data_IF_565638515779
#
_entry.id   IF_565638515779
#
_cell.length_a   1.000
_cell.length_b   1.000
_cell.length_c   1.000
_cell.angle_alpha   90.00
_cell.angle_beta   90.00
_cell.angle_gamma   90.00
#
_symmetry.space_group_name_H-M   'P 1'
#
loop_
_entity.id
_entity.type
_entity.pdbx_description
1 polymer ?
2 non-polymer ?
3 water ?
#
# COMPACT_ATOMS: atom_id res chain seq x y z
N UNK A 12 15.68 -17.06 -10.26
CA UNK A 12 14.34 -16.74 -9.64
C UNK A 12 13.21 -17.58 -10.27
N UNK A 13 12.56 -18.45 -9.46
CA UNK A 13 11.39 -19.21 -9.92
C UNK A 13 10.08 -18.41 -9.85
N UNK A 14 9.17 -18.66 -10.82
CA UNK A 14 7.86 -17.98 -10.86
C UNK A 14 7.10 -18.27 -9.57
N UNK A 15 6.57 -17.23 -8.93
CA UNK A 15 5.69 -17.38 -7.79
C UNK A 15 4.38 -17.99 -8.34
N UNK A 16 3.73 -18.89 -7.59
CA UNK A 16 2.54 -19.56 -8.17
C UNK A 16 1.26 -18.75 -8.02
N UNK A 17 0.37 -18.83 -8.99
CA UNK A 17 -0.93 -18.22 -8.86
C UNK A 17 -1.78 -19.15 -8.06
N UNK A 18 -2.55 -18.57 -7.14
CA UNK A 18 -3.47 -19.33 -6.31
C UNK A 18 -4.82 -18.84 -6.68
N UNK A 19 -5.62 -19.74 -7.24
CA UNK A 19 -6.94 -19.34 -7.74
C UNK A 19 -7.90 -19.73 -6.62
N UNK A 20 -8.90 -18.90 -6.38
CA UNK A 20 -9.71 -19.04 -5.19
C UNK A 20 -11.17 -19.11 -5.57
N UNK A 21 -11.51 -18.47 -6.69
CA UNK A 21 -12.85 -18.51 -7.20
C UNK A 21 -12.79 -18.44 -8.72
N UNK A 22 -13.80 -18.96 -9.40
CA UNK A 22 -13.82 -18.91 -10.85
C UNK A 22 -14.68 -17.76 -11.37
N UNK A 23 -14.33 -17.26 -12.56
CA UNK A 23 -14.95 -16.10 -13.20
C UNK A 23 -16.47 -16.25 -13.50
N UNK A 24 -17.09 -15.18 -14.04
CA UNK A 24 -18.52 -15.14 -14.48
C UNK A 24 -19.47 -15.71 -13.43
N UNK A 29 -20.62 -8.73 -14.65
CA UNK A 29 -19.42 -8.51 -13.82
C UNK A 29 -18.16 -8.07 -14.59
N UNK A 30 -17.15 -7.58 -13.85
CA UNK A 30 -15.93 -7.03 -14.44
C UNK A 30 -14.75 -7.49 -13.61
N UNK A 31 -13.82 -8.21 -14.21
CA UNK A 31 -12.64 -8.58 -13.46
C UNK A 31 -11.51 -7.56 -13.67
N UNK A 32 -10.57 -7.50 -12.72
CA UNK A 32 -9.39 -6.61 -12.85
C UNK A 32 -8.36 -6.95 -11.81
N UNK A 33 -7.13 -6.58 -12.06
CA UNK A 33 -6.06 -6.86 -11.09
C UNK A 33 -5.55 -5.59 -10.39
N UNK A 34 -5.15 -5.80 -9.14
CA UNK A 34 -4.55 -4.79 -8.27
C UNK A 34 -3.20 -5.24 -7.73
N UNK A 35 -2.17 -4.44 -7.94
CA UNK A 35 -0.84 -4.61 -7.33
C UNK A 35 -0.60 -3.59 -6.16
N UNK A 36 0.06 -4.03 -5.09
CA UNK A 36 0.42 -3.21 -3.95
C UNK A 36 1.86 -3.50 -3.64
N UNK A 37 2.70 -2.49 -3.69
CA UNK A 37 4.14 -2.76 -3.61
C UNK A 37 4.94 -1.65 -2.94
N UNK A 38 5.64 -1.98 -1.86
CA UNK A 38 6.54 -1.00 -1.27
C UNK A 38 7.91 -1.24 -1.87
N UNK A 39 8.37 -0.24 -2.56
CA UNK A 39 9.49 -0.24 -3.46
C UNK A 39 10.85 -0.06 -2.79
N UNK A 40 10.82 0.46 -1.53
CA UNK A 40 12.03 0.79 -0.78
C UNK A 40 12.79 1.97 -1.38
N UNK A 41 12.57 3.18 -0.81
CA UNK A 41 13.20 4.37 -1.40
C UNK A 41 14.70 4.35 -1.16
N UNK A 42 15.42 4.97 -2.07
CA UNK A 42 16.84 5.02 -2.08
C UNK A 42 17.41 5.55 -0.76
N UNK A 43 16.74 6.55 -0.20
CA UNK A 43 17.22 7.26 0.98
C UNK A 43 17.33 6.34 2.17
N UNK A 44 16.52 5.30 2.22
CA UNK A 44 16.64 4.39 3.35
C UNK A 44 17.30 3.08 2.99
N UNK A 45 17.86 3.01 1.78
CA UNK A 45 18.52 1.80 1.34
C UNK A 45 20.03 1.84 1.67
N UNK A 46 20.34 1.78 2.96
CA UNK A 46 21.73 1.90 3.41
C UNK A 46 22.26 0.57 3.96
N UNK A 47 23.60 0.49 3.97
CA UNK A 47 24.37 -0.60 4.58
C UNK A 47 24.14 -0.77 6.06
N UNK A 48 23.86 0.34 6.75
CA UNK A 48 23.51 0.28 8.14
C UNK A 48 22.25 -0.51 8.37
N UNK A 49 21.21 -0.25 7.55
CA UNK A 49 19.94 -0.96 7.71
C UNK A 49 19.94 -2.30 6.99
N UNK A 50 20.76 -2.42 5.95
CA UNK A 50 20.74 -3.66 5.15
C UNK A 50 22.14 -4.17 4.96
N UNK A 51 22.75 -4.64 6.05
CA UNK A 51 24.18 -4.94 6.06
C UNK A 51 24.50 -6.15 5.21
N UNK A 52 23.50 -7.00 5.01
CA UNK A 52 23.65 -8.27 4.35
C UNK A 52 23.55 -8.19 2.85
N UNK A 53 23.34 -6.99 2.31
CA UNK A 53 23.20 -6.84 0.87
C UNK A 53 24.31 -5.96 0.33
N UNK A 54 25.01 -6.41 -0.74
CA UNK A 54 26.11 -5.62 -1.32
C UNK A 54 25.66 -4.25 -1.79
N UNK A 55 26.57 -3.28 -1.70
CA UNK A 55 26.31 -1.90 -2.09
C UNK A 55 25.91 -1.75 -3.53
N UNK A 56 26.55 -2.52 -4.39
CA UNK A 56 26.22 -2.42 -5.77
C UNK A 56 24.75 -2.90 -6.02
N UNK A 57 24.24 -3.81 -5.20
CA UNK A 57 22.84 -4.27 -5.31
C UNK A 57 21.83 -3.36 -4.59
N UNK A 58 22.29 -2.53 -3.64
CA UNK A 58 21.45 -1.53 -3.00
C UNK A 58 21.32 -0.28 -3.85
N UNK A 59 22.35 0.04 -4.60
CA UNK A 59 22.42 1.26 -5.35
C UNK A 59 21.19 1.39 -6.26
N UNK A 60 20.59 2.58 -6.28
CA UNK A 60 19.33 2.83 -6.99
C UNK A 60 19.42 2.58 -8.50
N UNK A 61 20.58 2.89 -9.11
CA UNK A 61 20.81 2.63 -10.53
C UNK A 61 20.61 1.13 -10.82
N UNK A 62 21.08 0.28 -9.91
CA UNK A 62 20.89 -1.13 -10.05
C UNK A 62 19.45 -1.51 -9.73
N UNK A 63 18.99 -1.23 -8.48
CA UNK A 63 17.67 -1.66 -7.94
C UNK A 63 16.48 -1.18 -8.74
N UNK A 64 16.54 0.03 -9.29
CA UNK A 64 15.39 0.53 -10.02
C UNK A 64 14.97 -0.34 -11.21
N UNK A 65 15.95 -0.94 -11.90
CA UNK A 65 15.71 -1.88 -13.02
C UNK A 65 14.84 -3.03 -12.55
N UNK A 66 15.24 -3.66 -11.43
CA UNK A 66 14.46 -4.71 -10.80
C UNK A 66 13.08 -4.27 -10.37
N UNK A 67 12.94 -3.03 -9.89
CA UNK A 67 11.66 -2.57 -9.44
C UNK A 67 10.73 -2.40 -10.63
N UNK A 68 11.22 -1.73 -11.67
CA UNK A 68 10.47 -1.57 -12.92
C UNK A 68 10.02 -2.92 -13.53
N UNK A 69 10.94 -3.88 -13.58
CA UNK A 69 10.72 -5.20 -14.15
C UNK A 69 9.57 -5.84 -13.38
N UNK A 70 9.64 -5.77 -12.04
CA UNK A 70 8.56 -6.24 -11.19
C UNK A 70 7.20 -5.63 -11.55
N UNK A 71 7.13 -4.32 -11.62
CA UNK A 71 5.88 -3.65 -11.89
C UNK A 71 5.31 -3.97 -13.29
N UNK A 72 6.19 -3.88 -14.29
CA UNK A 72 5.87 -4.11 -15.68
C UNK A 72 5.29 -5.53 -15.86
N UNK A 73 5.96 -6.53 -15.29
CA UNK A 73 5.60 -7.92 -15.49
C UNK A 73 4.39 -8.34 -14.70
N UNK A 74 4.07 -7.61 -13.63
CA UNK A 74 2.81 -7.85 -12.94
C UNK A 74 1.71 -7.28 -13.80
N UNK A 75 1.99 -6.23 -14.54
CA UNK A 75 1.01 -5.74 -15.47
C UNK A 75 -0.40 -5.61 -14.83
N UNK A 76 -0.48 -5.10 -13.60
CA UNK A 76 -1.78 -4.88 -12.95
C UNK A 76 -2.60 -3.79 -13.61
N UNK A 77 -3.92 -3.90 -13.54
CA UNK A 77 -4.75 -2.79 -13.98
C UNK A 77 -4.65 -1.57 -13.04
N UNK A 78 -4.48 -1.83 -11.74
CA UNK A 78 -4.29 -0.82 -10.72
C UNK A 78 -3.01 -1.08 -9.93
N UNK A 79 -2.16 -0.07 -9.86
CA UNK A 79 -0.93 -0.20 -9.08
C UNK A 79 -0.88 0.81 -7.91
N UNK A 80 -0.74 0.31 -6.68
CA UNK A 80 -0.41 1.19 -5.53
C UNK A 80 1.01 1.00 -5.11
N UNK A 81 1.78 2.08 -5.16
CA UNK A 81 3.17 2.06 -4.71
C UNK A 81 3.38 2.89 -3.44
N UNK A 82 4.24 2.39 -2.55
CA UNK A 82 4.72 3.17 -1.43
C UNK A 82 6.22 3.39 -1.56
N UNK A 83 6.70 4.44 -0.90
CA UNK A 83 8.11 4.79 -0.84
C UNK A 83 8.67 5.17 -2.20
N UNK A 84 7.83 5.79 -3.01
CA UNK A 84 8.22 6.41 -4.27
C UNK A 84 8.76 7.79 -4.04
N UNK A 85 10.01 7.95 -4.39
CA UNK A 85 10.75 9.18 -4.31
C UNK A 85 10.17 10.18 -5.30
N UNK A 86 9.96 11.41 -4.86
CA UNK A 86 9.37 12.45 -5.72
C UNK A 86 9.98 12.58 -7.10
N UNK A 87 11.30 12.73 -7.18
CA UNK A 87 11.90 12.93 -8.47
C UNK A 87 11.82 11.62 -9.31
N UNK A 88 11.94 10.48 -8.66
CA UNK A 88 11.78 9.20 -9.32
C UNK A 88 10.36 9.04 -9.89
N UNK A 89 9.35 9.60 -9.22
CA UNK A 89 8.04 9.55 -9.77
C UNK A 89 7.99 10.27 -11.14
N UNK A 90 8.59 11.45 -11.23
CA UNK A 90 8.43 12.26 -12.44
C UNK A 90 9.30 11.82 -13.61
N UNK A 91 10.42 11.19 -13.34
CA UNK A 91 11.42 10.92 -14.35
C UNK A 91 11.55 9.41 -14.63
N UNK A 92 10.75 8.58 -13.95
CA UNK A 92 10.87 7.14 -14.09
C UNK A 92 9.52 6.47 -14.03
N UNK A 93 8.94 6.36 -12.85
CA UNK A 93 7.68 5.67 -12.71
C UNK A 93 6.63 6.17 -13.68
N UNK A 94 6.36 7.47 -13.70
CA UNK A 94 5.24 7.94 -14.47
C UNK A 94 5.55 7.89 -15.98
N UNK A 95 6.75 8.36 -16.39
CA UNK A 95 6.88 8.29 -17.85
C UNK A 95 6.93 6.83 -18.35
N UNK A 96 7.62 5.96 -17.63
CA UNK A 96 7.64 4.54 -18.04
C UNK A 96 6.27 3.90 -18.07
N UNK A 97 5.40 4.22 -17.11
CA UNK A 97 4.09 3.56 -17.00
C UNK A 97 3.03 4.14 -17.95
N UNK A 98 3.20 5.42 -18.31
CA UNK A 98 2.43 6.04 -19.35
C UNK A 98 2.68 5.31 -20.68
N UNK A 99 3.95 5.02 -20.96
CA UNK A 99 4.33 4.22 -22.11
C UNK A 99 3.61 2.88 -22.20
N UNK A 100 3.08 2.39 -21.06
CA UNK A 100 2.38 1.10 -20.96
C UNK A 100 0.92 1.28 -20.81
N UNK A 101 0.39 2.46 -21.02
CA UNK A 101 -1.06 2.62 -20.89
C UNK A 101 -1.59 3.09 -19.55
N UNK A 102 -0.74 3.50 -18.64
CA UNK A 102 -1.28 3.97 -17.35
C UNK A 102 -1.30 5.48 -17.25
N UNK A 103 -2.24 6.00 -16.49
CA UNK A 103 -2.02 7.31 -15.85
C UNK A 103 -1.84 7.16 -14.32
N UNK A 104 -1.38 8.21 -13.65
CA UNK A 104 -1.07 8.11 -12.20
C UNK A 104 -1.25 9.36 -11.36
N UNK A 105 -1.41 9.15 -10.05
CA UNK A 105 -1.46 10.21 -9.04
C UNK A 105 -0.38 9.98 -7.95
N UNK A 106 0.33 11.04 -7.56
CA UNK A 106 1.35 10.94 -6.56
C UNK A 106 1.27 12.09 -5.56
N UNK A 107 1.41 11.79 -4.27
CA UNK A 107 1.72 12.83 -3.25
C UNK A 107 2.87 12.39 -2.36
N UNK A 108 3.84 13.27 -2.20
CA UNK A 108 4.97 13.09 -1.25
C UNK A 108 4.47 13.30 0.17
N UNK A 109 5.21 12.83 1.15
CA UNK A 109 4.98 13.36 2.47
C UNK A 109 5.74 14.70 2.67
N UNK A 110 5.57 15.32 3.85
CA UNK A 110 6.33 16.56 4.22
C UNK A 110 6.13 17.74 3.31
N UNK A 111 4.97 17.83 2.70
CA UNK A 111 4.70 18.97 1.86
C UNK A 111 4.81 20.30 2.63
N UNK A 112 4.32 20.32 3.87
CA UNK A 112 4.33 21.54 4.67
C UNK A 112 5.71 21.80 5.31
N UNK A 113 6.59 20.81 5.33
CA UNK A 113 7.92 20.93 5.94
C UNK A 113 8.89 21.68 5.04
N UNK A 114 9.67 22.57 5.66
CA UNK A 114 10.58 23.41 4.93
C UNK A 114 11.88 22.65 4.70
N UNK A 115 12.40 22.69 3.47
CA UNK A 115 13.58 21.91 3.07
C UNK A 115 14.17 22.43 1.76
N UNK A 116 15.42 22.11 1.47
CA UNK A 116 15.98 22.52 0.15
C UNK A 116 15.28 21.83 -1.04
N UNK A 117 15.56 22.33 -2.25
CA UNK A 117 15.07 21.73 -3.52
C UNK A 117 15.60 20.32 -3.69
N UNK A 118 16.86 20.14 -3.32
CA UNK A 118 17.50 18.86 -3.35
C UNK A 118 16.75 17.89 -2.46
N UNK A 119 16.50 18.25 -1.20
CA UNK A 119 15.84 17.36 -0.26
C UNK A 119 14.42 17.07 -0.75
N UNK A 120 13.78 18.05 -1.37
CA UNK A 120 12.41 17.93 -1.83
C UNK A 120 12.28 16.83 -2.94
N UNK A 121 13.34 16.64 -3.74
CA UNK A 121 13.35 15.62 -4.79
C UNK A 121 13.45 14.25 -4.19
N UNK A 122 14.04 14.15 -3.00
CA UNK A 122 14.28 12.88 -2.37
C UNK A 122 13.22 12.35 -1.42
N UNK A 123 12.19 13.13 -1.19
CA UNK A 123 11.12 12.76 -0.25
C UNK A 123 10.20 11.76 -0.90
N UNK A 124 9.78 10.74 -0.16
CA UNK A 124 8.94 9.71 -0.74
C UNK A 124 7.47 9.94 -0.46
N UNK A 125 6.63 9.24 -1.20
CA UNK A 125 5.21 9.28 -1.07
C UNK A 125 4.53 8.06 -1.66
N UNK A 126 3.26 8.22 -1.94
CA UNK A 126 2.40 7.15 -2.32
C UNK A 126 1.87 7.49 -3.70
N UNK A 127 1.88 6.48 -4.59
CA UNK A 127 1.34 6.61 -5.93
C UNK A 127 0.25 5.52 -6.24
N UNK A 128 -0.78 5.94 -6.96
CA UNK A 128 -1.71 5.03 -7.55
C UNK A 128 -1.65 5.21 -9.08
N UNK A 129 -1.60 4.08 -9.77
CA UNK A 129 -1.62 4.09 -11.23
C UNK A 129 -2.72 3.19 -11.71
N UNK A 130 -3.23 3.49 -12.90
CA UNK A 130 -4.39 2.79 -13.46
C UNK A 130 -4.37 2.84 -15.00
N UNK A 131 -4.84 1.76 -15.62
CA UNK A 131 -4.91 1.63 -17.10
C UNK A 131 -5.98 2.55 -17.66
N UNK A 132 -5.59 3.53 -18.47
CA UNK A 132 -6.56 4.50 -19.03
C UNK A 132 -7.59 3.83 -19.97
N UNK A 133 -7.19 2.75 -20.64
CA UNK A 133 -8.08 1.89 -21.39
C UNK A 133 -9.22 1.37 -20.51
N UNK A 134 -8.97 1.13 -19.24
CA UNK A 134 -10.03 0.56 -18.40
C UNK A 134 -10.67 1.50 -17.37
N UNK A 135 -10.05 2.64 -17.09
CA UNK A 135 -10.55 3.53 -16.06
C UNK A 135 -10.39 4.99 -16.40
N UNK A 136 -11.29 5.81 -15.91
CA UNK A 136 -11.18 7.25 -16.09
C UNK A 136 -11.15 7.90 -14.71
N UNK A 137 -10.11 8.71 -14.49
CA UNK A 137 -9.93 9.42 -13.24
C UNK A 137 -10.95 10.55 -13.09
N UNK A 138 -11.66 10.51 -11.98
CA UNK A 138 -12.73 11.46 -11.72
C UNK A 138 -12.34 12.45 -10.62
N UNK A 139 -11.79 11.94 -9.51
CA UNK A 139 -11.31 12.78 -8.38
C UNK A 139 -10.04 12.24 -7.78
N UNK A 140 -9.17 13.12 -7.30
CA UNK A 140 -7.99 12.71 -6.54
C UNK A 140 -7.88 13.42 -5.21
N UNK A 141 -7.53 12.69 -4.16
CA UNK A 141 -7.33 13.25 -2.83
C UNK A 141 -6.07 12.78 -2.10
N UNK A 142 -5.50 13.70 -1.34
CA UNK A 142 -4.36 13.45 -0.48
C UNK A 142 -4.86 13.64 0.96
N UNK A 143 -4.51 12.68 1.82
CA UNK A 143 -4.83 12.70 3.23
C UNK A 143 -3.51 12.72 4.04
N UNK A 144 -3.31 13.81 4.76
CA UNK A 144 -2.12 14.02 5.55
C UNK A 144 -2.47 13.74 6.99
N UNK A 145 -1.95 12.64 7.53
CA UNK A 145 -2.43 12.19 8.85
C UNK A 145 -2.07 13.22 9.98
N UNK A 146 -0.91 13.88 9.86
CA UNK A 146 -0.47 14.90 10.83
C UNK A 146 -1.52 15.99 10.96
N UNK A 147 -1.98 16.49 9.82
CA UNK A 147 -3.00 17.52 9.81
C UNK A 147 -4.36 17.05 10.25
N UNK A 148 -4.71 15.80 9.98
CA UNK A 148 -6.02 15.30 10.42
C UNK A 148 -5.99 15.13 11.94
N UNK A 149 -4.81 14.76 12.44
CA UNK A 149 -4.64 14.55 13.85
C UNK A 149 -4.77 15.88 14.59
N UNK A 150 -4.20 16.93 14.00
CA UNK A 150 -4.16 18.18 14.69
C UNK A 150 -5.59 18.77 14.78
N UNK A 151 -6.29 18.86 13.66
CA UNK A 151 -7.73 19.21 13.60
C UNK A 151 -8.69 18.36 14.46
N UNK A 152 -8.24 17.22 14.96
CA UNK A 152 -9.08 16.35 15.79
C UNK A 152 -8.43 16.02 17.13
N UNK A 153 -7.45 16.83 17.57
CA UNK A 153 -6.74 16.55 18.83
C UNK A 153 -7.59 16.67 20.09
N UNK A 154 -8.39 17.74 20.19
CA UNK A 154 -9.40 17.84 21.28
C UNK A 154 -8.87 17.73 22.70
N UNK A 155 -7.90 18.55 23.08
CA UNK A 155 -7.33 18.43 24.43
C UNK A 155 -7.08 16.98 24.80
N UNK A 156 -6.42 16.26 23.88
CA UNK A 156 -5.88 14.92 24.11
C UNK A 156 -4.40 15.08 23.82
N UNK A 157 -3.61 14.83 24.85
CA UNK A 157 -2.18 15.08 24.83
C UNK A 157 -1.44 14.09 23.93
N UNK A 158 -1.86 12.82 23.96
CA UNK A 158 -1.31 11.76 23.12
C UNK A 158 -1.40 12.07 21.62
N UNK A 159 -2.58 12.48 21.16
CA UNK A 159 -2.80 12.89 19.76
C UNK A 159 -1.74 13.85 19.27
N UNK A 160 -1.45 14.87 20.05
CA UNK A 160 -0.61 15.97 19.61
C UNK A 160 0.87 15.59 19.66
N UNK A 161 1.29 14.99 20.77
CA UNK A 161 2.68 14.60 20.91
C UNK A 161 3.00 13.40 20.04
N UNK A 162 2.09 12.43 19.97
CA UNK A 162 2.40 11.13 19.38
C UNK A 162 1.96 11.00 17.93
N UNK A 163 0.72 11.37 17.63
CA UNK A 163 0.19 11.23 16.27
C UNK A 163 0.59 12.38 15.38
N UNK A 164 0.44 13.60 15.85
CA UNK A 164 0.57 14.74 14.97
C UNK A 164 2.04 14.93 14.60
N UNK A 165 2.94 14.35 15.38
CA UNK A 165 4.33 14.48 15.07
C UNK A 165 4.80 13.45 13.96
N UNK A 166 3.90 12.56 13.56
CA UNK A 166 4.19 11.57 12.49
C UNK A 166 3.76 12.04 11.09
N UNK A 167 4.76 12.21 10.26
CA UNK A 167 4.61 12.65 8.90
C UNK A 167 3.92 11.73 7.82
N UNK A 168 3.07 10.80 8.17
CA UNK A 168 2.54 9.86 7.17
C UNK A 168 1.34 10.30 6.33
N UNK A 169 1.16 9.67 5.17
CA UNK A 169 0.06 10.01 4.27
C UNK A 169 -0.63 8.84 3.57
N UNK A 170 -1.77 9.14 2.94
CA UNK A 170 -2.51 8.20 2.13
C UNK A 170 -3.01 9.01 0.97
N UNK A 171 -3.37 8.35 -0.13
CA UNK A 171 -3.90 9.03 -1.34
C UNK A 171 -5.08 8.23 -1.75
N UNK A 172 -5.96 8.85 -2.50
CA UNK A 172 -7.11 8.13 -2.96
C UNK A 172 -7.49 8.70 -4.29
N UNK A 173 -7.99 7.85 -5.18
CA UNK A 173 -8.56 8.32 -6.42
C UNK A 173 -9.98 7.78 -6.58
N UNK A 174 -10.84 8.58 -7.21
CA UNK A 174 -12.12 8.09 -7.65
C UNK A 174 -11.98 7.80 -9.15
N UNK A 175 -12.33 6.57 -9.51
CA UNK A 175 -12.24 6.12 -10.90
C UNK A 175 -13.58 5.69 -11.48
N UNK A 176 -13.73 5.96 -12.77
CA UNK A 176 -14.88 5.47 -13.52
C UNK A 176 -14.50 4.18 -14.22
N UNK A 177 -15.19 3.09 -13.90
CA UNK A 177 -14.96 1.79 -14.55
C UNK A 177 -15.70 1.76 -15.89
N UNK A 178 -14.94 1.75 -16.97
CA UNK A 178 -15.46 1.70 -18.34
C UNK A 178 -16.46 0.57 -18.54
N UNK A 179 -17.67 0.96 -18.95
CA UNK A 179 -18.84 0.07 -18.91
C UNK A 179 -18.61 -1.21 -19.71
N UNK A 180 -17.83 -1.11 -20.78
CA UNK A 180 -17.46 -2.27 -21.61
C UNK A 180 -16.55 -3.32 -20.96
N UNK A 181 -16.31 -3.20 -19.65
CA UNK A 181 -15.62 -4.26 -18.92
C UNK A 181 -16.60 -5.23 -18.29
N UNK A 182 -17.88 -4.88 -18.33
CA UNK A 182 -18.96 -5.75 -17.87
C UNK A 182 -19.52 -6.66 -18.97
N UNK A 194 -23.33 5.01 -14.55
CA UNK A 194 -21.89 5.34 -14.51
C UNK A 194 -21.20 4.78 -13.25
N UNK A 195 -20.37 3.75 -13.45
CA UNK A 195 -19.86 2.96 -12.34
C UNK A 195 -18.55 3.53 -11.78
N UNK A 196 -18.49 3.62 -10.45
CA UNK A 196 -17.38 4.29 -9.74
C UNK A 196 -16.61 3.34 -8.87
N UNK A 197 -15.31 3.56 -8.77
CA UNK A 197 -14.48 2.78 -7.84
C UNK A 197 -13.52 3.73 -7.13
N UNK A 198 -13.37 3.51 -5.83
CA UNK A 198 -12.41 4.23 -5.04
C UNK A 198 -11.26 3.29 -4.76
N UNK A 199 -10.06 3.75 -5.14
CA UNK A 199 -8.82 3.13 -4.76
C UNK A 199 -8.04 4.02 -3.76
N UNK A 200 -7.63 3.45 -2.64
CA UNK A 200 -6.93 4.17 -1.60
C UNK A 200 -5.63 3.44 -1.28
N UNK A 201 -4.56 4.20 -1.18
CA UNK A 201 -3.21 3.69 -0.92
C UNK A 201 -2.65 4.47 0.29
N UNK A 202 -2.09 3.80 1.28
CA UNK A 202 -1.46 4.49 2.48
C UNK A 202 -0.22 3.79 3.00
N UNK A 203 0.61 4.54 3.71
CA UNK A 203 1.79 4.00 4.34
C UNK A 203 1.87 4.58 5.77
N UNK A 204 1.45 3.77 6.74
CA UNK A 204 1.47 4.08 8.15
C UNK A 204 2.90 4.11 8.73
N UNK A 205 2.99 4.71 9.92
CA UNK A 205 4.21 4.81 10.71
C UNK A 205 4.68 3.39 11.04
N UNK A 206 5.97 3.17 11.15
CA UNK A 206 6.57 1.83 11.16
C UNK A 206 6.85 1.26 12.57
N UNK A 207 7.13 2.16 13.52
CA UNK A 207 7.67 1.82 14.85
C UNK A 207 6.72 0.95 15.67
N UNK A 208 7.15 -0.27 16.06
CA UNK A 208 6.24 -1.18 16.81
C UNK A 208 5.93 -0.69 18.23
N UNK A 209 6.69 0.30 18.69
CA UNK A 209 6.40 0.96 19.95
C UNK A 209 5.24 1.92 19.77
N UNK A 210 4.76 2.05 18.53
CA UNK A 210 3.67 2.98 18.24
C UNK A 210 2.42 2.39 17.64
N UNK A 211 1.98 1.26 18.19
CA UNK A 211 0.77 0.59 17.70
C UNK A 211 -0.46 1.48 17.76
N UNK A 212 -0.43 2.45 18.69
CA UNK A 212 -1.52 3.43 18.86
C UNK A 212 -1.57 4.40 17.70
N UNK A 213 -0.42 4.91 17.31
CA UNK A 213 -0.34 5.76 16.11
C UNK A 213 -0.85 5.05 14.85
N UNK A 214 -0.38 3.82 14.63
CA UNK A 214 -0.79 2.98 13.47
C UNK A 214 -2.29 2.87 13.45
N UNK A 215 -2.87 2.60 14.63
CA UNK A 215 -4.31 2.39 14.69
C UNK A 215 -5.06 3.66 14.38
N UNK A 216 -4.67 4.75 15.03
CA UNK A 216 -5.29 6.02 14.79
C UNK A 216 -5.12 6.49 13.34
N UNK A 217 -3.92 6.33 12.76
CA UNK A 217 -3.74 6.67 11.34
C UNK A 217 -4.69 5.87 10.42
N UNK A 218 -4.91 4.61 10.76
CA UNK A 218 -5.86 3.79 10.01
C UNK A 218 -7.28 4.30 10.13
N UNK A 219 -7.70 4.69 11.35
CA UNK A 219 -9.05 5.27 11.56
C UNK A 219 -9.25 6.56 10.85
N UNK A 220 -8.22 7.40 10.87
CA UNK A 220 -8.34 8.68 10.17
C UNK A 220 -8.43 8.42 8.68
N UNK A 221 -7.64 7.47 8.20
CA UNK A 221 -7.64 7.19 6.78
C UNK A 221 -9.00 6.67 6.33
N UNK A 222 -9.53 5.71 7.06
CA UNK A 222 -10.82 5.16 6.70
C UNK A 222 -11.96 6.22 6.75
N UNK A 223 -11.99 7.04 7.81
CA UNK A 223 -13.04 8.04 7.85
C UNK A 223 -12.79 9.18 6.88
N UNK A 224 -11.54 9.48 6.56
CA UNK A 224 -11.36 10.45 5.49
C UNK A 224 -11.80 9.87 4.14
N UNK A 225 -11.68 8.56 3.95
CA UNK A 225 -12.15 7.95 2.71
C UNK A 225 -13.69 7.95 2.67
N UNK A 226 -14.33 7.51 3.75
CA UNK A 226 -15.77 7.67 3.93
C UNK A 226 -15.99 9.15 4.02
N UNK A 227 -16.47 9.82 2.98
CA UNK A 227 -16.34 11.28 3.00
C UNK A 227 -16.00 11.76 1.61
N UNK A 228 -14.84 11.32 1.14
CA UNK A 228 -14.55 11.37 -0.27
C UNK A 228 -15.75 10.68 -0.92
N UNK A 229 -16.10 9.52 -0.36
CA UNK A 229 -17.22 8.74 -0.82
C UNK A 229 -18.56 9.51 -0.82
N UNK A 230 -18.75 10.44 0.12
CA UNK A 230 -19.98 11.24 0.11
C UNK A 230 -19.95 12.27 -1.03
N UNK A 231 -19.05 13.24 -0.93
CA UNK A 231 -18.94 14.32 -1.91
C UNK A 231 -19.22 13.90 -3.36
N UNK A 232 -18.68 12.74 -3.75
CA UNK A 232 -18.92 12.16 -5.09
C UNK A 232 -19.79 10.90 -4.98
N UNK A 245 -22.01 1.68 -0.80
CA UNK A 245 -22.66 2.25 -1.98
C UNK A 245 -21.74 2.58 -3.21
N UNK A 246 -20.41 2.64 -2.99
CA UNK A 246 -19.40 2.76 -4.08
C UNK A 246 -18.25 1.82 -3.71
N UNK A 247 -17.87 0.90 -4.61
CA UNK A 247 -16.85 -0.07 -4.21
C UNK A 247 -15.47 0.55 -3.87
N UNK A 248 -14.82 -0.07 -2.89
CA UNK A 248 -13.56 0.39 -2.37
C UNK A 248 -12.44 -0.68 -2.41
N UNK A 249 -11.30 -0.29 -2.97
CA UNK A 249 -10.08 -1.09 -2.85
C UNK A 249 -9.05 -0.32 -2.01
N UNK A 250 -8.60 -0.93 -0.92
CA UNK A 250 -7.68 -0.28 -0.03
C UNK A 250 -6.36 -1.00 0.01
N UNK A 251 -5.30 -0.32 -0.44
CA UNK A 251 -3.95 -0.88 -0.41
C UNK A 251 -3.13 -0.18 0.65
N UNK A 252 -2.37 -0.94 1.44
CA UNK A 252 -1.55 -0.24 2.39
C UNK A 252 -0.39 -1.03 2.89
N UNK A 253 0.73 -0.35 3.09
CA UNK A 253 1.74 -0.81 4.00
C UNK A 253 1.26 -0.32 5.39
N UNK A 254 0.52 -1.18 6.10
CA UNK A 254 0.01 -0.85 7.42
C UNK A 254 1.01 -0.98 8.54
N UNK A 255 2.12 -1.65 8.28
CA UNK A 255 3.12 -1.89 9.31
C UNK A 255 2.54 -2.59 10.49
N UNK A 256 1.52 -3.38 10.23
CA UNK A 256 0.77 -4.12 11.26
C UNK A 256 0.59 -5.60 10.89
N UNK A 257 0.89 -6.47 11.84
CA UNK A 257 0.62 -7.89 11.73
C UNK A 257 -0.88 -8.22 11.67
N UNK A 258 -1.25 -9.40 11.11
CA UNK A 258 -2.68 -9.80 11.04
C UNK A 258 -3.36 -9.90 12.39
N UNK A 259 -2.63 -10.21 13.46
CA UNK A 259 -3.22 -10.21 14.79
C UNK A 259 -3.50 -8.81 15.38
N UNK A 260 -2.86 -7.77 14.85
CA UNK A 260 -2.95 -6.40 15.37
C UNK A 260 -4.35 -5.82 15.51
N UNK A 261 -4.46 -4.75 16.29
CA UNK A 261 -5.68 -3.95 16.37
C UNK A 261 -6.07 -3.25 15.09
N UNK A 262 -5.07 -2.83 14.29
CA UNK A 262 -5.44 -2.21 12.99
C UNK A 262 -6.11 -3.17 12.03
N UNK A 263 -5.59 -4.39 12.00
CA UNK A 263 -6.15 -5.37 11.05
C UNK A 263 -7.49 -5.83 11.57
N UNK A 264 -7.54 -6.11 12.88
CA UNK A 264 -8.84 -6.36 13.52
C UNK A 264 -9.87 -5.29 13.18
N UNK A 265 -9.48 -4.03 13.31
CA UNK A 265 -10.39 -2.92 12.97
C UNK A 265 -10.85 -2.88 11.50
N UNK A 266 -9.93 -3.11 10.56
CA UNK A 266 -10.32 -3.14 9.15
C UNK A 266 -11.15 -4.37 8.79
N UNK A 267 -10.80 -5.54 9.34
CA UNK A 267 -11.49 -6.83 9.02
C UNK A 267 -12.90 -6.93 9.58
N UNK A 268 -13.08 -6.51 10.83
CA UNK A 268 -14.35 -6.66 11.54
C UNK A 268 -15.24 -5.44 11.64
N UNK A 269 -14.95 -4.40 10.86
CA UNK A 269 -15.82 -3.21 10.87
C UNK A 269 -15.71 -2.36 12.14
N UNK A 270 -14.95 -2.84 13.12
CA UNK A 270 -14.68 -2.03 14.27
C UNK A 270 -13.77 -2.65 15.30
N UNK A 271 -13.46 -1.87 16.34
CA UNK A 271 -12.58 -2.30 17.43
C UNK A 271 -12.97 -1.57 18.74
N UNK A 272 -12.58 -2.14 19.88
CA UNK A 272 -12.97 -1.59 21.17
C UNK A 272 -12.08 -0.39 21.54
N UNK A 273 -12.67 0.69 22.05
CA UNK A 273 -11.85 1.85 22.48
C UNK A 273 -10.74 1.52 23.49
N UNK A 274 -10.85 0.39 24.19
CA UNK A 274 -9.78 -0.01 25.12
C UNK A 274 -8.91 -1.15 24.61
N UNK A 275 -8.95 -1.38 23.29
CA UNK A 275 -8.00 -2.31 22.69
C UNK A 275 -6.61 -1.96 23.19
N UNK A 276 -5.86 -2.97 23.61
CA UNK A 276 -4.51 -2.79 24.13
C UNK A 276 -3.54 -2.05 23.19
N UNK A 277 -3.86 -2.01 21.90
CA UNK A 277 -2.96 -1.37 20.91
C UNK A 277 -3.03 0.15 21.08
N UNK A 278 -4.13 0.63 21.65
CA UNK A 278 -4.24 2.02 22.04
C UNK A 278 -3.32 2.36 23.20
N UNK A 279 -2.68 1.34 23.79
CA UNK A 279 -1.82 1.51 24.98
C UNK A 279 -2.19 2.60 26.00
N UNK A 280 -2.33 3.84 25.57
CA UNK A 280 -2.67 4.96 26.46
C UNK A 280 -3.99 4.68 27.14
N UNK A 302 -16.91 0.92 21.69
CA UNK A 302 -16.36 0.39 20.44
C UNK A 302 -16.33 1.39 19.28
N UNK A 303 -15.14 1.58 18.69
CA UNK A 303 -14.92 2.42 17.48
C UNK A 303 -15.22 1.67 16.17
N UNK A 304 -16.16 2.20 15.39
CA UNK A 304 -16.65 1.45 14.24
C UNK A 304 -16.52 2.23 12.94
N UNK A 305 -16.54 1.51 11.83
CA UNK A 305 -16.56 2.14 10.51
C UNK A 305 -17.64 1.53 9.63
N UNK A 306 -17.93 2.21 8.53
CA UNK A 306 -19.07 1.85 7.69
C UNK A 306 -18.85 0.80 6.63
N UNK A 307 -17.61 0.39 6.39
CA UNK A 307 -17.31 -0.52 5.26
C UNK A 307 -17.27 -1.98 5.68
N UNK A 308 -17.40 -2.85 4.68
CA UNK A 308 -17.31 -4.28 4.88
C UNK A 308 -16.20 -4.78 3.99
N UNK A 309 -15.05 -5.02 4.62
CA UNK A 309 -13.80 -5.21 3.91
C UNK A 309 -13.22 -6.58 4.22
N UNK A 310 -12.58 -7.18 3.23
CA UNK A 310 -11.80 -8.39 3.41
C UNK A 310 -10.39 -8.22 2.83
N UNK A 311 -9.44 -8.92 3.42
CA UNK A 311 -8.09 -8.96 2.91
C UNK A 311 -8.06 -9.98 1.78
N UNK A 312 -7.63 -9.54 0.59
CA UNK A 312 -7.40 -10.43 -0.53
C UNK A 312 -6.61 -11.67 -0.15
N UNK A 313 -5.65 -11.55 0.76
CA UNK A 313 -4.77 -12.64 1.11
C UNK A 313 -5.11 -13.29 2.47
N UNK A 314 -6.34 -13.18 2.92
CA UNK A 314 -6.60 -13.62 4.29
C UNK A 314 -6.42 -15.12 4.42
N UNK A 315 -6.30 -15.58 5.67
CA UNK A 315 -6.05 -16.99 6.00
C UNK A 315 -4.67 -17.44 5.55
N UNK A 316 -3.71 -16.53 5.71
CA UNK A 316 -2.27 -16.85 5.67
C UNK A 316 -1.69 -17.23 4.31
N UNK A 317 -2.18 -16.63 3.23
CA UNK A 317 -1.72 -17.03 1.91
C UNK A 317 -0.24 -16.69 1.62
N UNK A 318 0.28 -15.65 2.27
CA UNK A 318 1.70 -15.41 2.27
C UNK A 318 2.21 -15.47 3.70
N UNK A 319 3.41 -16.00 3.87
CA UNK A 319 3.90 -15.99 5.24
C UNK A 319 4.52 -14.64 5.66
N UNK A 320 4.97 -13.84 4.68
CA UNK A 320 5.66 -12.58 4.91
C UNK A 320 5.42 -11.69 3.73
N UNK A 321 5.22 -10.39 3.96
CA UNK A 321 5.34 -9.41 2.89
C UNK A 321 6.62 -8.60 3.02
N UNK A 322 7.14 -8.44 4.23
CA UNK A 322 8.38 -7.73 4.46
C UNK A 322 9.40 -8.76 4.94
N UNK A 323 10.64 -8.70 4.44
CA UNK A 323 11.55 -9.82 4.62
C UNK A 323 12.91 -9.28 4.88
N UNK A 324 13.28 -9.13 6.14
CA UNK A 324 14.63 -8.62 6.51
C UNK A 324 15.22 -9.64 7.44
N UNK A 325 16.51 -9.53 7.73
CA UNK A 325 17.17 -10.37 8.71
C UNK A 325 16.43 -10.31 10.06
N UNK A 326 16.12 -9.09 10.53
CA UNK A 326 15.59 -8.92 11.91
C UNK A 326 14.12 -9.11 11.99
N UNK A 327 13.45 -8.99 10.86
CA UNK A 327 12.00 -9.04 10.87
C UNK A 327 11.41 -9.57 9.56
N UNK A 328 10.45 -10.48 9.69
CA UNK A 328 9.69 -11.01 8.58
C UNK A 328 8.26 -11.11 9.01
N UNK A 329 7.32 -10.52 8.29
CA UNK A 329 5.92 -10.89 8.53
C UNK A 329 5.03 -10.16 7.58
N UNK A 330 3.74 -10.42 7.68
CA UNK A 330 2.78 -9.80 6.82
C UNK A 330 2.40 -8.43 7.37
N UNK A 331 2.70 -7.37 6.61
CA UNK A 331 2.40 -6.02 7.05
C UNK A 331 1.81 -5.15 5.97
N UNK A 332 1.76 -5.71 4.75
CA UNK A 332 1.15 -5.05 3.60
C UNK A 332 -0.11 -5.79 3.23
N UNK A 333 -1.10 -5.08 2.66
CA UNK A 333 -2.45 -5.61 2.48
C UNK A 333 -3.15 -4.97 1.32
N UNK A 334 -4.06 -5.75 0.72
CA UNK A 334 -5.04 -5.25 -0.19
C UNK A 334 -6.36 -5.68 0.42
N UNK A 335 -7.22 -4.71 0.71
CA UNK A 335 -8.52 -4.96 1.26
C UNK A 335 -9.50 -4.48 0.24
N UNK A 336 -10.65 -5.16 0.12
CA UNK A 336 -11.66 -4.77 -0.88
C UNK A 336 -13.05 -4.88 -0.23
N UNK A 337 -14.03 -4.12 -0.71
CA UNK A 337 -15.38 -4.21 -0.15
C UNK A 337 -16.11 -5.45 -0.67
N UNK A 338 -16.41 -6.36 0.27
CA UNK A 338 -16.95 -7.70 -0.05
C UNK A 338 -18.39 -7.69 -0.57
N UNK A 339 -19.10 -6.59 -0.35
CA UNK A 339 -20.46 -6.42 -0.85
C UNK A 339 -20.47 -6.34 -2.36
N UNK A 340 -19.40 -5.82 -2.93
CA UNK A 340 -19.38 -5.57 -4.37
C UNK A 340 -18.41 -6.46 -5.14
N UNK A 341 -17.51 -7.14 -4.42
CA UNK A 341 -16.41 -7.87 -5.09
C UNK A 341 -16.06 -9.21 -4.46
N UNK A 342 -15.49 -10.11 -5.27
CA UNK A 342 -14.80 -11.34 -4.80
C UNK A 342 -13.35 -11.36 -5.23
N UNK A 343 -12.52 -12.11 -4.53
CA UNK A 343 -11.21 -12.43 -5.04
C UNK A 343 -11.27 -13.67 -5.94
N UNK A 344 -10.84 -13.51 -7.18
CA UNK A 344 -10.64 -14.66 -8.06
C UNK A 344 -9.34 -15.41 -7.74
N UNK A 345 -8.25 -14.67 -7.55
CA UNK A 345 -6.97 -15.25 -7.14
C UNK A 345 -5.93 -14.24 -6.62
N UNK A 346 -4.84 -14.78 -6.10
CA UNK A 346 -3.73 -13.96 -5.64
C UNK A 346 -2.41 -14.54 -6.16
N UNK A 347 -1.42 -13.67 -6.39
CA UNK A 347 -0.05 -14.14 -6.55
C UNK A 347 0.57 -14.60 -5.21
N UNK A 348 0.78 -15.90 -5.07
CA UNK A 348 1.25 -16.48 -3.84
C UNK A 348 2.73 -16.31 -3.59
N UNK A 349 3.23 -16.95 -2.52
CA UNK A 349 4.57 -16.63 -2.04
C UNK A 349 5.67 -17.13 -2.96
N UNK A 350 6.80 -16.45 -2.87
CA UNK A 350 8.04 -16.89 -3.41
C UNK A 350 8.35 -18.18 -2.69
N UNK A 351 8.90 -19.14 -3.43
CA UNK A 351 9.09 -20.49 -2.91
C UNK A 351 10.17 -20.50 -1.82
N UNK A 352 9.80 -20.88 -0.57
CA UNK A 352 10.74 -20.84 0.56
C UNK A 352 12.01 -21.68 0.34
N UNK A 353 11.91 -22.82 -0.35
CA UNK A 353 13.07 -23.62 -0.75
C UNK A 353 14.05 -22.84 -1.62
N UNK A 354 13.52 -22.01 -2.51
CA UNK A 354 14.39 -21.26 -3.36
C UNK A 354 15.22 -20.26 -2.55
N UNK A 355 14.58 -19.63 -1.56
CA UNK A 355 15.21 -18.63 -0.69
C UNK A 355 16.27 -19.30 0.15
N UNK A 356 15.88 -20.43 0.72
CA UNK A 356 16.76 -21.28 1.50
C UNK A 356 17.94 -21.78 0.68
N UNK A 357 17.68 -22.30 -0.52
CA UNK A 357 18.74 -22.80 -1.40
C UNK A 357 19.69 -21.73 -1.82
N UNK A 358 19.19 -20.49 -1.87
CA UNK A 358 20.04 -19.39 -2.27
C UNK A 358 20.60 -18.63 -1.10
N UNK A 359 20.32 -19.15 0.10
CA UNK A 359 20.79 -18.55 1.33
C UNK A 359 20.36 -17.09 1.51
N UNK A 360 19.08 -16.83 1.28
CA UNK A 360 18.55 -15.48 1.33
C UNK A 360 17.64 -15.38 2.52
N UNK A 361 18.16 -14.79 3.57
CA UNK A 361 17.35 -14.59 4.77
C UNK A 361 16.97 -13.11 5.02
N UNK A 362 17.36 -12.23 4.10
CA UNK A 362 16.96 -10.83 4.15
C UNK A 362 16.97 -10.23 2.77
N UNK A 363 16.09 -9.26 2.53
CA UNK A 363 16.09 -8.47 1.30
C UNK A 363 16.27 -6.96 1.58
N UNK A 364 16.63 -6.17 0.56
CA UNK A 364 16.92 -6.53 -0.84
C UNK A 364 18.12 -7.46 -0.97
N UNK A 365 18.27 -7.99 -2.18
CA UNK A 365 19.28 -8.96 -2.53
C UNK A 365 19.50 -8.67 -4.02
N UNK A 366 20.57 -9.20 -4.63
CA UNK A 366 20.79 -8.95 -6.07
C UNK A 366 19.62 -9.36 -6.99
N UNK A 367 18.79 -10.28 -6.56
CA UNK A 367 17.64 -10.70 -7.37
C UNK A 367 16.31 -10.21 -6.81
N UNK A 368 16.33 -9.50 -5.68
CA UNK A 368 15.10 -9.01 -5.08
C UNK A 368 15.33 -7.57 -4.71
N UNK A 369 14.75 -6.64 -5.46
CA UNK A 369 15.12 -5.23 -5.43
C UNK A 369 14.48 -4.37 -4.28
N UNK A 370 13.73 -5.01 -3.39
CA UNK A 370 13.08 -4.32 -2.28
C UNK A 370 13.09 -5.29 -1.09
N UNK A 371 12.85 -4.80 0.12
CA UNK A 371 12.63 -5.68 1.29
C UNK A 371 11.17 -6.05 1.53
N UNK A 372 10.27 -5.60 0.68
CA UNK A 372 8.89 -6.13 0.61
C UNK A 372 8.68 -6.95 -0.69
N UNK A 373 7.75 -7.90 -0.64
CA UNK A 373 7.27 -8.60 -1.80
C UNK A 373 5.95 -7.92 -2.22
N UNK A 374 5.73 -7.80 -3.54
CA UNK A 374 4.53 -7.22 -4.12
C UNK A 374 3.39 -8.10 -3.82
N UNK A 375 2.20 -7.53 -3.71
CA UNK A 375 0.99 -8.34 -3.63
C UNK A 375 0.33 -8.04 -4.96
N UNK A 376 -0.43 -9.01 -5.46
CA UNK A 376 -1.19 -8.88 -6.71
C UNK A 376 -2.43 -9.75 -6.58
N UNK A 377 -3.58 -9.15 -6.80
CA UNK A 377 -4.83 -9.91 -6.72
C UNK A 377 -5.72 -9.62 -7.91
N UNK A 378 -6.49 -10.63 -8.32
CA UNK A 378 -7.51 -10.45 -9.32
C UNK A 378 -8.85 -10.34 -8.62
N UNK A 379 -9.60 -9.29 -8.89
CA UNK A 379 -10.93 -9.15 -8.29
C UNK A 379 -12.05 -9.15 -9.32
N UNK A 380 -13.25 -9.50 -8.85
CA UNK A 380 -14.46 -9.46 -9.68
C UNK A 380 -15.48 -8.48 -9.12
N UNK A 381 -15.86 -7.52 -9.93
CA UNK A 381 -16.74 -6.47 -9.50
C UNK A 381 -18.11 -6.61 -10.12
N UNK A 382 -19.14 -6.46 -9.29
CA UNK A 382 -20.55 -6.45 -9.70
C UNK A 382 -21.16 -5.05 -9.53
N UNK A 383 -22.06 -4.61 -10.44
CA UNK A 383 -22.86 -3.40 -10.10
C UNK A 383 -23.96 -3.74 -9.08
#
# INVERSE_FOLDING_TARGET
>A
MLDNLAVHPEQLPPRPWITLKERDQILPSASFTVMCYNVLCDKYATRQLYGYCPSWALNWEYRKKGIMEEIVNCDADIISLQEVETEQYFTLFLPALKERGYDGFFSPKSRAKIMSEQERKHVDGCAIFFKTEKFTLVQKHTVEFNQVAMANSDGSEAMLNRVMTKDNIGVAVVLEVHKELFGAGMKPIHAADKQLLIVANAHMHWDPEYSDVKLIQTMMFVSEVKNILEKASSRPGSPTADPNSIPLVLCADLNSLPDSGVVEYLSNGGVADNHKDFKELRYNECLMNFSCNGKNGSSEGRITHGFQLKSAYENNLMPYTNYTFDFKGVIDYIFYSKTHMNVLGVLGPLDPQWLVENNITGCPHPHIPSDHFSLLTQLELHPPLLPLVNGVHLPNRR
#
